data_IF_623035352148
#
_entry.id   IF_623035352148
#
_cell.length_a   1.000
_cell.length_b   1.000
_cell.length_c   1.000
_cell.angle_alpha   90.00
_cell.angle_beta   90.00
_cell.angle_gamma   90.00
#
_symmetry.space_group_name_H-M   'P 1'
#
loop_
_entity.id
_entity.type
_entity.pdbx_description
1 polymer ?
#
# COMPACT_ATOMS: atom_id res chain seq x y z
N UNK A 1 -19.59 10.20 3.00
CA UNK A 1 -18.89 8.73 2.80
C UNK A 1 -17.55 8.43 3.30
N UNK A 2 -17.06 7.98 4.54
CA UNK A 2 -16.33 7.47 5.03
C UNK A 2 -14.81 6.50 4.73
N UNK A 3 -13.48 6.89 4.51
CA UNK A 3 -12.95 6.10 3.79
C UNK A 3 -11.35 6.48 4.51
N UNK A 4 -10.45 5.72 3.84
CA UNK A 4 -9.12 5.93 4.44
C UNK A 4 -7.94 6.23 3.61
N UNK A 5 -7.01 7.19 4.15
CA UNK A 5 -5.77 7.50 3.26
C UNK A 5 -4.81 7.19 3.74
N UNK A 6 -3.90 6.31 3.11
CA UNK A 6 -2.37 6.00 3.61
C UNK A 6 -1.95 6.20 3.02
N UNK A 7 -0.91 6.56 3.47
CA UNK A 7 0.88 7.21 3.21
C UNK A 7 1.91 6.44 2.98
N UNK A 8 1.53 5.63 2.32
CA UNK A 8 2.68 4.18 1.58
C UNK A 8 4.14 4.83 1.60
N UNK A 9 4.36 5.97 1.23
CA UNK A 9 5.81 6.53 1.21
C UNK A 9 6.35 6.84 2.50
N UNK A 10 5.36 6.77 3.78
CA UNK A 10 5.98 7.26 5.04
C UNK A 10 5.73 5.92 5.95
N UNK A 11 5.37 5.01 5.40
CA UNK A 11 4.74 4.08 6.31
C UNK A 11 6.67 3.20 6.68
N UNK A 12 6.64 3.35 7.88
CA UNK A 12 8.40 2.84 8.30
C UNK A 12 7.96 1.01 8.59
N UNK A 13 7.01 0.46 8.36
CA UNK A 13 7.01 -1.31 8.60
C UNK A 13 6.65 -1.73 10.03
N UNK A 14 6.11 -0.73 10.83
CA UNK A 14 6.26 -0.87 12.34
C UNK A 14 5.20 -2.05 12.81
N UNK A 15 4.31 -2.48 12.14
CA UNK A 15 3.12 -3.42 12.23
C UNK A 15 2.23 -3.10 13.15
N UNK A 16 2.60 -1.94 13.75
CA UNK A 16 1.63 -1.42 15.09
C UNK A 16 0.55 -1.32 14.59
N UNK A 17 -0.47 -0.96 13.60
CA UNK A 17 -1.71 -0.68 13.12
C UNK A 17 -2.10 -2.32 12.67
N UNK A 18 -1.72 -3.04 12.51
CA UNK A 18 -2.02 -4.59 12.41
C UNK A 18 -1.96 -5.44 13.41
N UNK A 19 -1.06 -5.29 14.24
CA UNK A 19 -1.04 -5.87 15.86
C UNK A 19 -2.32 -5.14 16.58
N UNK A 20 -2.82 -4.04 16.45
CA UNK A 20 -3.92 -3.16 16.98
C UNK A 20 -5.05 -3.69 16.80
N UNK A 21 -5.15 -4.36 15.27
CA UNK A 21 -6.63 -4.34 14.34
C UNK A 21 -6.30 -6.00 15.28
N UNK A 22 -5.43 -6.61 15.32
CA UNK A 22 -5.11 -8.05 15.68
C UNK A 22 -6.32 -8.08 17.53
N UNK A 23 -5.58 -7.37 18.27
CA UNK A 23 -5.67 -6.78 19.69
C UNK A 23 -7.20 -6.64 19.74
N UNK A 24 -7.59 -6.10 19.14
CA UNK A 24 -9.19 -4.92 19.09
C UNK A 24 -10.04 -6.50 18.68
N UNK A 25 -10.05 -7.34 17.71
CA UNK A 25 -10.70 -8.08 17.76
C UNK A 25 -10.60 -9.29 17.74
N UNK A 26 -9.50 -9.45 18.76
CA UNK A 26 -8.95 -11.50 19.04
C UNK A 26 -9.73 -11.72 20.24
N UNK A 27 -10.54 -12.39 20.46
CA UNK A 27 -11.22 -12.76 21.83
C UNK A 27 -12.36 -11.77 22.02
N UNK A 28 -12.60 -10.44 21.40
CA UNK A 28 -13.35 -9.73 21.57
C UNK A 28 -14.65 -10.01 20.68
N UNK A 29 -15.67 -10.00 20.73
CA UNK A 29 -17.53 -10.02 20.47
C UNK A 29 -17.83 -8.70 19.97
N UNK A 30 -17.93 -7.95 18.91
CA UNK A 30 -18.32 -6.83 18.55
C UNK A 30 -19.91 -7.23 17.71
N UNK A 31 -20.58 -7.34 18.32
CA UNK A 31 -22.41 -7.25 17.47
C UNK A 31 -22.37 -6.27 17.22
N UNK A 32 -23.73 -5.94 16.20
CA UNK A 32 -23.31 -6.66 15.05
C UNK A 32 -22.45 -6.93 14.21
N UNK A 33 -21.37 -6.04 14.25
CA UNK A 33 -20.68 -5.87 13.42
C UNK A 33 -19.14 -7.05 12.96
N UNK A 34 -19.09 -7.51 14.08
CA UNK A 34 -18.42 -8.62 13.92
C UNK A 34 -18.40 -9.67 15.23
N UNK A 35 -17.90 -10.89 15.07
CA UNK A 35 -17.54 -11.94 15.80
C UNK A 35 -16.04 -12.08 15.82
N UNK A 36 -15.45 -12.36 17.23
CA UNK A 36 -14.42 -12.54 17.33
C UNK A 36 -13.13 -13.34 16.12
N UNK A 37 -12.17 -12.60 15.61
CA UNK A 37 -10.89 -13.38 15.28
C UNK A 37 -10.57 -14.37 15.97
N UNK A 38 -9.77 -15.72 15.38
CA UNK A 38 -8.85 -16.55 15.57
C UNK A 38 -7.89 -16.00 16.12
N UNK A 39 -7.11 -16.41 17.45
CA UNK A 39 -5.76 -16.24 17.56
C UNK A 39 -4.90 -15.99 16.61
N UNK A 40 -4.68 -17.23 15.61
CA UNK A 40 -3.94 -17.06 14.34
C UNK A 40 -4.35 -16.55 13.20
N UNK A 41 -3.43 -16.90 12.05
CA UNK A 41 -3.91 -16.94 10.77
C UNK A 41 -4.91 -15.77 9.99
N UNK A 42 -5.47 -15.09 10.78
CA UNK A 42 -5.60 -13.71 10.10
C UNK A 42 -5.53 -12.67 10.23
N UNK A 43 -5.27 -11.92 9.50
CA UNK A 43 -5.19 -10.07 10.15
C UNK A 43 -6.25 -9.58 8.62
N UNK A 44 -6.85 -8.69 8.95
CA UNK A 44 -7.90 -7.74 8.70
C UNK A 44 -7.11 -6.79 8.36
N UNK A 45 -6.14 -6.35 8.83
CA UNK A 45 -5.50 -5.32 8.37
C UNK A 45 -3.92 -5.76 8.39
N UNK A 46 -3.32 -5.83 7.15
CA UNK A 46 -2.13 -6.21 7.14
C UNK A 46 -0.73 -5.57 6.46
N UNK A 47 0.03 -5.48 6.80
CA UNK A 47 1.22 -4.54 6.48
C UNK A 47 2.34 -5.10 5.12
N UNK A 48 1.85 -5.25 3.88
CA UNK A 48 2.46 -5.69 3.01
C UNK A 48 4.29 -5.07 3.09
N UNK A 49 4.99 -6.25 3.33
CA UNK A 49 6.13 -5.72 2.73
C UNK A 49 6.92 -5.93 1.24
N UNK A 50 6.97 -4.85 0.80
CA UNK A 50 7.69 -5.67 -0.69
C UNK A 50 9.16 -5.36 -0.94
N UNK A 51 9.92 -6.32 -1.07
CA UNK A 51 11.08 -5.22 -1.46
C UNK A 51 11.26 -5.46 -3.28
N UNK A 52 12.00 -4.50 -3.61
CA UNK A 52 12.43 -3.90 -5.00
C UNK A 52 13.48 -3.81 -5.30
N UNK A 53 14.17 -3.57 -6.71
CA UNK A 53 15.31 -3.61 -7.01
C UNK A 53 16.39 -4.90 -6.94
N UNK A 54 17.66 -4.45 -6.91
CA UNK A 54 18.94 -5.68 -7.33
C UNK A 54 19.65 -5.21 -6.53
N UNK A 55 20.23 -5.47 -5.67
CA UNK A 55 21.53 -5.59 -4.83
C UNK A 55 22.82 -4.82 -5.75
N UNK A 56 23.12 -3.92 -5.32
CA UNK A 56 23.19 -3.16 -3.99
C UNK A 56 22.20 -2.26 -3.70
N UNK A 57 21.26 -2.04 -5.11
CA UNK A 57 20.54 -0.76 -4.93
C UNK A 57 19.02 -1.97 -4.97
N UNK A 58 18.76 -1.68 -3.29
CA UNK A 58 17.49 -2.29 -3.07
C UNK A 58 16.42 -1.46 -2.10
N UNK A 59 15.26 -1.18 -2.19
CA UNK A 59 14.19 -0.54 -1.62
C UNK A 59 13.13 -2.07 -1.31
N UNK A 60 12.51 -1.24 0.03
CA UNK A 60 11.67 -1.40 1.22
C UNK A 60 10.71 -0.84 1.05
N UNK A 61 9.35 -1.66 0.82
CA UNK A 61 8.27 -0.34 0.71
C UNK A 61 6.93 -1.39 1.81
N UNK A 62 6.66 -0.37 2.70
CA UNK A 62 5.42 -1.00 3.21
C UNK A 62 4.11 -0.29 3.23
N UNK A 63 2.94 -1.42 2.64
CA UNK A 63 2.17 -1.28 2.21
C UNK A 63 1.06 -1.29 3.08
N UNK A 64 0.29 -0.77 4.10
CA UNK A 64 -0.82 -1.16 5.31
C UNK A 64 -2.54 -1.16 4.40
N UNK A 65 -3.12 -2.39 4.06
CA UNK A 65 -3.64 -3.04 3.46
C UNK A 65 -4.93 -3.37 4.25
N UNK A 66 -5.71 -3.01 4.45
CA UNK A 66 -7.22 -2.94 5.33
C UNK A 66 -8.37 -3.54 4.09
N UNK A 67 -9.67 -4.08 4.76
CA UNK A 67 -10.92 -4.40 3.82
C UNK A 67 -10.94 -2.53 3.12
N UNK A 68 -11.27 -2.71 1.11
CA UNK A 68 -11.24 -1.73 0.50
C UNK A 68 -12.62 -0.85 0.51
N UNK A 69 -13.62 -1.73 1.24
CA UNK A 69 -14.79 -0.92 1.61
C UNK A 69 -15.59 -0.59 0.21
N UNK A 70 -15.42 -1.31 -1.00
CA UNK A 70 -16.01 -0.84 -2.15
C UNK A 70 -16.82 -0.21 -2.24
N UNK A 71 -17.09 0.73 -3.15
CA UNK A 71 -18.43 0.91 -3.43
C UNK A 71 -19.39 0.30 -4.60
N UNK A 72 -18.35 -0.68 -5.10
CA UNK A 72 -19.03 -1.78 -6.10
C UNK A 72 -18.60 -3.17 -5.33
N UNK A 73 -18.96 -3.45 -4.28
CA UNK A 73 -18.27 -4.38 -3.21
C UNK A 73 -19.11 -5.49 -3.96
N UNK A 74 -17.98 -6.86 -4.68
CA UNK A 74 -18.59 -7.76 -5.06
C UNK A 74 -18.87 -8.61 -3.96
N UNK A 75 -18.52 -8.41 -2.80
CA UNK A 75 -19.27 -9.48 -1.48
C UNK A 75 -20.39 -9.16 -1.21
N UNK A 76 -21.00 -7.77 -1.71
CA UNK A 76 -22.28 -7.86 -1.25
C UNK A 76 -23.04 -8.70 -2.44
N UNK A 77 -23.00 -8.55 -3.71
CA UNK A 77 -23.29 -9.24 -4.57
C UNK A 77 -23.51 -11.07 -4.67
N UNK A 78 -21.68 -11.39 -3.99
CA UNK A 78 -21.93 -12.64 -3.78
C UNK A 78 -22.58 -13.63 -2.50
N UNK A 79 -23.03 -12.35 -1.59
CA UNK A 79 -24.06 -12.56 -0.23
C UNK A 79 -25.70 -12.98 -0.17
N UNK A 80 -25.88 -13.82 0.58
CA UNK A 80 -27.13 -14.33 0.63
C UNK A 80 -28.09 -13.95 1.47
N UNK A 81 -29.40 -13.62 1.53
CA UNK A 81 -30.13 -12.74 2.62
C UNK A 81 -29.20 -11.62 3.62
N UNK A 82 -28.96 -10.59 2.44
CA UNK A 82 -28.52 -9.14 3.23
C UNK A 82 -27.08 -9.60 4.10
N UNK A 83 -26.24 -10.69 3.65
CA UNK A 83 -25.18 -10.97 5.06
C UNK A 83 -24.09 -10.12 4.89
N UNK A 84 -24.19 -9.39 3.35
CA UNK A 84 -23.27 -8.35 3.34
C UNK A 84 -23.92 -7.33 3.36
N UNK A 85 -23.77 -6.02 3.73
CA UNK A 85 -24.00 -4.75 3.42
C UNK A 85 -23.62 -3.35 3.76
N UNK A 86 -23.93 -2.51 3.26
CA UNK A 86 -23.42 -1.42 3.71
C UNK A 86 -24.07 -0.49 4.50
N UNK A 87 -23.51 0.27 5.37
CA UNK A 87 -23.77 1.11 5.92
C UNK A 87 -24.09 2.82 5.51
N UNK A 88 -24.63 3.52 6.11
CA UNK A 88 -24.78 4.83 5.85
C UNK A 88 -23.78 5.60 5.52
N UNK A 89 -23.23 5.36 6.24
CA UNK A 89 -21.73 5.57 6.19
C UNK A 89 -20.48 5.54 5.14
N UNK A 90 -20.68 4.23 4.13
CA UNK A 90 -20.60 3.78 3.23
C UNK A 90 -19.34 2.35 3.83
N UNK A 91 -19.08 2.53 5.22
CA UNK A 91 -18.44 1.12 5.93
C UNK A 91 -19.08 -0.05 5.18
N UNK A 92 -18.43 -1.26 4.41
CA UNK A 92 -18.94 -2.64 4.16
C UNK A 92 -18.79 -3.78 5.55
N UNK A 93 -20.21 -4.22 5.54
CA UNK A 93 -20.00 -5.00 7.01
C UNK A 93 -20.54 -6.59 6.85
N UNK A 94 -19.93 -7.41 7.11
CA UNK A 94 -20.83 -8.92 7.13
C UNK A 94 -21.19 -9.19 8.38
N UNK A 95 -22.52 -9.17 8.27
CA UNK A 95 -23.31 -9.83 9.48
C UNK A 95 -22.95 -11.56 9.37
N UNK A 96 -21.97 -11.18 11.16
CA UNK A 96 -21.92 -12.49 11.25
C UNK A 96 -22.99 -13.69 11.51
N UNK A 97 -24.39 -13.15 11.88
CA UNK A 97 -25.27 -14.35 11.99
C UNK A 97 -25.70 -14.50 10.58
N UNK A 98 -26.01 -13.80 9.98
CA UNK A 98 -26.52 -14.41 8.56
C UNK A 98 -25.79 -14.90 7.38
N UNK A 99 -24.32 -14.70 7.32
CA UNK A 99 -23.09 -15.03 7.11
C UNK A 99 -22.56 -16.36 7.54
N UNK A 100 -22.85 -17.10 8.38
CA UNK A 100 -22.56 -18.50 8.57
C UNK A 100 -23.01 -19.64 7.67
N UNK A 101 -22.08 -20.25 7.42
CA UNK A 101 -21.79 -21.26 5.90
C UNK A 101 -21.49 -20.36 4.65
N UNK A 102 -21.59 -19.29 4.71
CA UNK A 102 -21.47 -18.62 3.13
C UNK A 102 -20.36 -18.39 2.33
N UNK A 103 -19.21 -19.64 2.71
CA UNK A 103 -17.81 -19.18 1.76
C UNK A 103 -17.42 -18.84 0.74
N UNK A 104 -18.32 -18.23 0.12
CA UNK A 104 -18.41 -18.28 -1.53
C UNK A 104 -18.17 -16.24 -1.44
N UNK A 105 -18.39 -15.64 -0.25
CA UNK A 105 -18.29 -14.58 0.10
C UNK A 105 -16.46 -13.88 0.36
N UNK A 106 -16.16 -15.20 0.43
CA UNK A 106 -14.41 -14.91 0.71
C UNK A 106 -13.25 -15.07 -0.74
N UNK A 107 -13.88 -15.89 -1.67
CA UNK A 107 -13.64 -16.01 -3.18
C UNK A 107 -14.32 -14.46 -3.75
N UNK A 108 -15.22 -13.89 -3.29
CA UNK A 108 -15.65 -12.95 -3.72
C UNK A 108 -14.43 -11.82 -4.06
N UNK A 109 -14.06 -11.11 -3.12
CA UNK A 109 -12.90 -10.03 -2.61
C UNK A 109 -11.69 -10.39 -3.58
N UNK A 110 -11.24 -9.69 -4.54
CA UNK A 110 -10.32 -9.22 -5.63
C UNK A 110 -9.00 -9.03 -4.70
N UNK A 111 -9.23 -8.37 -3.31
CA UNK A 111 -8.15 -8.33 -3.16
C UNK A 111 -7.89 -8.88 -1.86
N UNK A 112 -8.68 -10.16 -1.70
CA UNK A 112 -7.58 -11.21 -0.63
C UNK A 112 -8.13 -10.94 0.78
N UNK A 113 -9.13 -10.20 0.80
CA UNK A 113 -9.35 -9.27 2.49
C UNK A 113 -10.33 -9.61 3.21
N UNK A 114 -10.95 -10.89 2.89
CA UNK A 114 -12.12 -11.43 3.99
C UNK A 114 -11.25 -13.27 3.72
N UNK A 115 -11.76 -13.65 4.85
CA UNK A 115 -10.80 -14.58 5.82
C UNK A 115 -12.26 -15.54 5.85
N UNK A 116 -11.72 -16.39 6.10
CA UNK A 116 -13.11 -17.77 6.58
C UNK A 116 -12.55 -18.34 7.72
N UNK A 117 -13.52 -18.02 8.63
CA UNK A 117 -12.79 -18.72 10.11
C UNK A 117 -13.53 -20.00 10.25
N UNK A 118 -12.89 -20.70 10.48
CA UNK A 118 -13.23 -22.49 10.55
C UNK A 118 -14.09 -22.45 11.98
N UNK A 119 -13.60 -21.67 13.17
CA UNK A 119 -14.69 -22.62 14.11
C UNK A 119 -15.86 -22.24 14.15
N UNK A 120 -16.08 -20.53 13.76
CA UNK A 120 -17.51 -20.62 13.85
C UNK A 120 -18.26 -20.41 12.37
N UNK A 121 -17.13 -20.64 10.91
CA UNK A 121 -18.36 -21.36 9.81
C UNK A 121 -18.40 -19.69 9.40
N UNK A 122 -17.69 -18.76 9.16
CA UNK A 122 -18.15 -17.60 8.59
C UNK A 122 -17.00 -16.85 8.15
N UNK A 123 -17.79 -16.13 7.65
CA UNK A 123 -16.33 -15.15 6.81
C UNK A 123 -16.34 -13.73 7.53
N UNK A 124 -14.66 -13.34 7.46
CA UNK A 124 -14.67 -12.00 8.56
C UNK A 124 -13.87 -11.39 7.62
N UNK A 125 -14.00 -10.11 7.84
CA UNK A 125 -12.94 -8.75 7.38
C UNK A 125 -13.04 -7.83 8.08
N UNK A 126 -12.14 -6.85 7.78
CA UNK A 126 -12.11 -5.30 8.28
C UNK A 126 -13.89 -4.95 8.32
N UNK A 127 -13.94 -4.16 9.63
CA UNK A 127 -15.37 -3.56 10.02
C UNK A 127 -15.18 -1.98 9.96
N UNK A 128 -13.71 -1.59 9.52
CA UNK A 128 -13.44 0.00 9.71
C UNK A 128 -13.78 -0.03 11.54
N UNK A 129 -13.99 -0.43 12.35
CA UNK A 129 -13.97 -0.46 13.58
C UNK A 129 -15.45 0.00 14.53
N UNK A 130 -16.57 -0.03 13.31
CA UNK A 130 -17.71 0.62 13.45
C UNK A 130 -18.08 0.35 15.05
N UNK A 131 -17.95 -0.39 15.31
CA UNK A 131 -18.53 -0.67 17.07
C UNK A 131 -17.85 0.76 17.72
N UNK A 132 -16.43 0.97 17.32
CA UNK A 132 -16.07 2.35 18.12
C UNK A 132 -16.61 3.72 17.85
N UNK A 133 -16.81 3.30 15.97
CA UNK A 133 -17.33 4.58 15.83
C UNK A 133 -19.20 4.91 16.52
N UNK A 134 -19.54 3.72 16.44
CA UNK A 134 -21.22 3.84 16.76
C UNK A 134 -20.92 3.94 18.46
N UNK A 135 -20.07 4.02 19.17
CA UNK A 135 -20.19 4.22 21.11
C UNK A 135 -19.89 5.31 21.26
N UNK A 136 -20.65 6.27 21.57
CA UNK A 136 -20.14 7.89 22.11
C UNK A 136 -19.85 7.75 23.09
N UNK A 137 -19.34 6.51 24.12
CA UNK A 137 -18.69 6.59 25.24
C UNK A 137 -17.44 6.01 24.97
N UNK A 138 -17.11 5.37 23.30
CA UNK A 138 -16.13 5.00 23.21
C UNK A 138 -14.67 6.21 23.47
N UNK A 139 -13.17 5.30 24.34
CA UNK A 139 -12.36 6.61 24.13
C UNK A 139 -11.81 6.75 23.14
N UNK A 140 -11.83 6.32 22.05
CA UNK A 140 -11.51 6.48 20.65
C UNK A 140 -12.50 6.98 19.69
N UNK A 141 -13.00 7.54 19.16
CA UNK A 141 -14.01 7.54 17.42
C UNK A 141 -13.49 7.35 16.17
N UNK A 142 -11.99 6.70 16.08
CA UNK A 142 -11.32 6.22 14.90
C UNK A 142 -10.98 5.06 15.05
N UNK A 143 -10.82 4.26 13.52
CA UNK A 143 -10.39 2.96 13.71
C UNK A 143 -9.01 2.31 14.48
N UNK A 144 -9.35 1.53 15.39
CA UNK A 144 -7.69 1.28 16.18
C UNK A 144 -6.29 1.15 15.51
N UNK A 145 -6.42 1.11 13.96
CA UNK A 145 -5.25 1.07 13.45
C UNK A 145 -4.93 2.72 12.86
N UNK A 146 -5.77 3.50 13.07
CA UNK A 146 -5.35 4.59 13.15
C UNK A 146 -4.62 5.52 14.37
N UNK A 147 -5.67 5.02 15.08
CA UNK A 147 -5.26 5.55 16.74
C UNK A 147 -3.70 4.80 16.88
N UNK A 148 -3.56 3.40 16.44
CA UNK A 148 -2.24 2.83 17.10
C UNK A 148 -0.86 3.22 15.89
N UNK A 149 -1.43 3.98 14.74
CA UNK A 149 -0.25 4.43 13.91
C UNK A 149 0.29 5.85 14.61
N UNK A 150 2.10 5.11 15.18
CA UNK A 150 2.87 6.12 15.69
C UNK A 150 3.60 7.13 14.97
N UNK A 151 3.71 7.06 13.83
CA UNK A 151 3.66 8.41 12.65
C UNK A 151 2.58 9.22 11.85
N UNK A 152 1.18 8.26 12.08
CA UNK A 152 0.00 9.03 11.78
C UNK A 152 -0.09 8.92 10.11
N UNK A 153 0.45 7.76 9.63
CA UNK A 153 0.47 7.52 8.23
C UNK A 153 -0.89 7.01 7.75
N UNK A 154 -1.82 7.06 8.57
CA UNK A 154 -3.55 6.37 8.22
C UNK A 154 -4.18 7.11 9.10
N UNK A 155 -5.18 7.82 7.39
CA UNK A 155 -6.09 8.76 8.18
C UNK A 155 -7.62 7.90 7.95
N UNK A 156 -8.53 8.24 8.77
CA UNK A 156 -9.44 8.07 8.67
C UNK A 156 -10.64 8.99 8.84
N UNK A 157 -11.31 9.34 7.63
CA UNK A 157 -12.51 10.57 7.22
C UNK A 157 -13.60 10.21 6.65
N UNK A 158 -13.96 11.74 6.09
CA UNK A 158 -15.07 11.69 5.07
C UNK A 158 -14.46 11.90 3.59
N UNK A 159 -15.01 11.19 3.02
CA UNK A 159 -14.07 11.00 1.80
C UNK A 159 -13.45 12.77 1.52
N UNK A 160 -14.41 13.46 1.40
CA UNK A 160 -14.50 14.63 1.20
C UNK A 160 -13.40 16.14 2.26
N UNK A 161 -13.36 15.16 2.96
CA UNK A 161 -12.35 16.19 4.06
C UNK A 161 -11.14 15.63 3.90
N UNK A 162 -10.37 14.05 3.61
CA UNK A 162 -9.38 13.73 3.23
C UNK A 162 -9.18 14.30 2.21
N UNK A 163 -7.57 14.66 1.80
CA UNK A 163 -6.63 15.39 0.60
C UNK A 163 -6.41 13.71 0.10
N UNK A 164 -7.39 13.88 -0.75
CA UNK A 164 -7.12 12.64 -2.17
C UNK A 164 -6.18 13.11 -3.26
N UNK A 165 -5.43 14.29 -3.47
CA UNK A 165 -5.02 14.89 -4.47
C UNK A 165 -3.72 14.22 -5.11
N UNK A 166 -3.52 13.64 -6.00
CA UNK A 166 -2.55 12.57 -6.49
C UNK A 166 -2.86 11.11 -5.64
N UNK A 167 -3.74 10.89 -4.71
CA UNK A 167 -4.10 9.59 -3.96
C UNK A 167 -4.35 8.73 -6.00
N UNK A 168 -3.95 7.77 -5.38
CA UNK A 168 -3.92 6.06 -5.84
C UNK A 168 -5.21 5.34 -5.28
N UNK A 169 -5.66 4.35 -6.11
CA UNK A 169 -6.42 3.31 -5.40
C UNK A 169 -5.47 1.58 -5.79
N UNK A 170 -5.76 0.71 -5.00
CA UNK A 170 -5.02 -0.74 -5.38
C UNK A 170 -6.20 -1.42 -5.97
N UNK A 171 -5.64 -1.82 -7.28
CA UNK A 171 -6.45 -2.70 -8.35
C UNK A 171 -7.34 -1.90 -9.10
N UNK A 172 -6.69 -0.46 -9.43
CA UNK A 172 -8.13 -0.21 -10.59
C UNK A 172 -8.80 -0.68 -11.23
N UNK A 173 -8.31 -1.67 -11.73
CA UNK A 173 -8.56 -2.55 -12.81
C UNK A 173 -10.15 -3.21 -12.88
N UNK A 174 -10.39 -3.56 -11.17
CA UNK A 174 -11.09 -4.09 -10.78
C UNK A 174 -12.35 -3.69 -10.83
N UNK A 175 -12.42 -2.58 -10.97
CA UNK A 175 -13.78 -1.98 -11.35
C UNK A 175 -14.28 -1.16 -10.14
N UNK A 176 -13.95 -1.58 -8.43
CA UNK A 176 -14.80 -1.73 -7.30
C UNK A 176 -15.03 -0.31 -6.88
N UNK A 177 -14.35 0.36 -7.06
CA UNK A 177 -14.19 1.89 -6.78
C UNK A 177 -14.53 1.75 -4.82
N UNK A 178 -12.78 1.43 -4.45
CA UNK A 178 -12.25 1.35 -2.97
C UNK A 178 -12.31 2.62 -2.57
N UNK A 179 -12.67 2.53 -1.35
CA UNK A 179 -12.53 3.80 -0.26
C UNK A 179 -11.65 4.07 0.56
N UNK A 180 -10.31 3.09 0.07
CA UNK A 180 -9.20 3.43 0.58
C UNK A 180 -8.14 3.83 -0.23
N UNK A 181 -7.68 5.16 0.04
CA UNK A 181 -6.39 6.06 -0.90
C UNK A 181 -5.27 5.79 -0.35
N UNK A 182 -4.46 5.45 -1.85
CA UNK A 182 -2.83 5.64 -1.21
C UNK A 182 -2.00 6.71 -2.00
N UNK A 183 -1.03 6.95 -0.97
CA UNK A 183 -0.01 8.19 -1.43
C UNK A 183 1.06 7.59 -1.13
N UNK A 184 2.04 7.52 -2.22
CA UNK A 184 3.48 7.07 -2.70
C UNK A 184 3.42 5.49 -2.63
N UNK A 185 3.03 5.27 -3.51
CA UNK A 185 2.77 3.79 -3.62
C UNK A 185 3.88 3.29 -4.46
N UNK A 186 4.31 2.43 -4.23
CA UNK A 186 6.15 2.23 -4.93
C UNK A 186 5.69 1.95 -6.35
N UNK A 187 6.70 2.52 -7.00
CA UNK A 187 7.12 2.64 -8.80
C UNK A 187 7.92 2.37 -8.93
N UNK A 188 8.26 2.00 -10.30
CA UNK A 188 9.27 1.68 -10.58
C UNK A 188 10.67 2.91 -10.35
N UNK A 189 11.93 2.31 -10.51
CA UNK A 189 12.77 3.11 -10.35
C UNK A 189 14.34 2.53 -11.32
N UNK A 190 15.19 3.52 -11.31
CA UNK A 190 16.62 3.76 -12.11
C UNK A 190 17.39 3.73 -10.85
N UNK A 191 18.52 3.47 -10.46
CA UNK A 191 19.52 3.57 -9.32
C UNK A 191 20.65 3.04 -9.85
N UNK A 192 22.16 3.79 -9.45
CA UNK A 192 23.28 3.23 -9.31
C UNK A 192 24.35 4.26 -9.10
N UNK A 193 25.50 3.75 -8.81
CA UNK A 193 26.88 4.43 -8.44
C UNK A 193 27.78 5.20 -9.04
N UNK A 194 28.27 6.53 -9.26
CA UNK A 194 29.10 7.18 -10.58
C UNK A 194 30.08 6.63 -9.99
N UNK A 195 31.15 6.62 -10.42
CA UNK A 195 33.22 6.48 -9.99
C UNK A 195 33.87 6.96 -11.32
N UNK A 196 34.99 7.40 -11.16
CA UNK A 196 35.78 7.83 -12.61
C UNK A 196 36.87 6.34 -11.96
N UNK A 197 36.72 5.82 -13.22
CA UNK A 197 37.80 4.49 -13.19
C UNK A 197 39.75 4.77 -13.31
N UNK A 198 39.98 5.81 -13.46
CA UNK A 198 41.65 6.48 -13.14
C UNK A 198 41.90 6.48 -11.68
N UNK A 199 41.04 6.72 -11.23
CA UNK A 199 41.16 7.05 -9.36
C UNK A 199 40.40 5.97 -8.49
N UNK A 200 39.34 5.27 -9.15
CA UNK A 200 38.82 4.47 -8.44
C UNK A 200 37.70 5.36 -7.40
N UNK A 201 37.93 7.21 -7.75
CA UNK A 201 36.85 7.90 -6.85
C UNK A 201 35.47 8.10 -7.42
N UNK A 202 34.89 7.89 -6.28
CA UNK A 202 33.04 8.46 -6.24
C UNK A 202 32.88 9.77 -7.33
N UNK A 203 32.09 9.76 -8.17
CA UNK A 203 31.19 11.31 -8.82
C UNK A 203 30.62 11.79 -7.94
N UNK A 204 30.78 12.68 -7.03
CA UNK A 204 29.38 13.41 -6.53
C UNK A 204 29.42 14.87 -7.82
N UNK A 205 27.99 14.99 -7.23
CA UNK A 205 27.39 15.94 -8.09
C UNK A 205 26.81 15.54 -9.84
N UNK A 206 27.49 14.36 -10.34
CA UNK A 206 27.52 14.06 -11.71
C UNK A 206 25.22 14.51 -12.03
N UNK A 207 25.45 14.61 -13.13
CA UNK A 207 23.94 14.79 -13.64
C UNK A 207 23.40 13.50 -14.22
N UNK A 208 22.33 13.12 -13.73
CA UNK A 208 21.90 11.78 -14.25
C UNK A 208 20.02 12.32 -14.79
N UNK A 209 20.09 12.27 -15.97
CA UNK A 209 18.91 12.18 -16.84
C UNK A 209 18.60 11.08 -17.01
N UNK A 210 17.13 10.46 -17.05
CA UNK A 210 16.56 9.34 -17.36
C UNK A 210 15.44 10.07 -18.11
N UNK A 211 15.51 9.10 -19.94
CA UNK A 211 14.42 9.97 -20.57
C UNK A 211 13.50 8.89 -21.40
N UNK A 212 12.01 9.07 -21.58
CA UNK A 212 11.61 7.73 -22.57
C UNK A 212 11.06 8.44 -23.50
N UNK A 213 11.98 9.87 -23.96
CA UNK A 213 11.37 10.69 -25.15
C UNK A 213 10.16 11.32 -25.20
N UNK A 214 9.15 11.09 -23.83
CA UNK A 214 7.63 11.80 -23.65
C UNK A 214 8.34 12.52 -22.12
N UNK A 215 8.65 11.49 -21.23
CA UNK A 215 8.89 11.94 -19.95
C UNK A 215 10.78 12.20 -19.40
N UNK A 216 11.37 13.34 -18.70
CA UNK A 216 12.21 12.95 -18.33
C UNK A 216 12.33 13.57 -16.99
N UNK A 217 12.98 12.47 -16.62
CA UNK A 217 13.51 12.94 -15.01
C UNK A 217 14.97 13.29 -15.12
N UNK A 218 15.11 14.39 -13.80
CA UNK A 218 16.44 14.24 -13.32
C UNK A 218 16.96 14.18 -11.89
N UNK A 219 18.25 13.65 -11.87
CA UNK A 219 18.69 13.69 -10.13
C UNK A 219 20.30 13.81 -10.62
N UNK A 220 21.08 14.15 -9.50
CA UNK A 220 22.73 14.43 -8.86
C UNK A 220 23.40 13.22 -7.88
N UNK A 221 24.11 12.71 -8.18
CA UNK A 221 24.52 12.06 -7.07
C UNK A 221 24.92 12.63 -6.27
N UNK A 222 24.68 11.58 -5.00
CA UNK A 222 25.22 12.21 -3.68
C UNK A 222 26.54 12.15 -3.61
N UNK A 223 26.98 12.25 -2.00
CA UNK A 223 28.11 12.19 -1.54
C UNK A 223 28.89 11.20 -1.88
N UNK A 224 28.26 9.92 -2.21
CA UNK A 224 28.69 8.12 -2.04
C UNK A 224 28.81 7.71 -3.77
N UNK A 225 28.39 9.37 -4.51
CA UNK A 225 28.46 8.95 -5.86
C UNK A 225 27.00 8.44 -6.55
N UNK A 226 25.48 8.34 -5.31
CA UNK A 226 24.79 7.24 -5.44
C UNK A 226 23.77 8.49 -6.51
N UNK A 227 22.70 7.72 -7.35
CA UNK A 227 21.69 8.41 -7.49
C UNK A 227 20.54 7.44 -7.54
N UNK A 228 19.23 8.29 -7.42
CA UNK A 228 17.83 6.97 -7.22
C UNK A 228 17.17 8.14 -8.27
N UNK A 229 16.49 7.98 -9.32
CA UNK A 229 15.15 8.12 -10.07
C UNK A 229 14.29 7.34 -10.26
N UNK A 230 13.12 7.86 -9.35
CA UNK A 230 12.29 7.25 -8.43
C UNK A 230 10.39 7.71 -9.87
N UNK A 231 9.56 6.85 -9.58
CA UNK A 231 8.50 7.23 -10.10
C UNK A 231 8.26 7.11 -11.39
N UNK A 232 9.03 6.00 -12.19
CA UNK A 232 9.03 5.67 -13.59
C UNK A 232 7.65 4.94 -13.91
N UNK A 233 7.50 4.99 -15.28
CA UNK A 233 6.50 3.75 -15.47
C UNK A 233 7.26 2.88 -16.28
N UNK A 234 6.63 1.76 -16.32
CA UNK A 234 7.14 0.48 -17.22
C UNK A 234 7.25 0.44 -18.95
N UNK A 235 8.97 1.08 -18.66
CA UNK A 235 8.75 1.53 -20.36
C UNK A 235 10.75 1.13 -20.61
N UNK A 236 10.88 1.17 -21.75
CA UNK A 236 12.45 1.80 -21.90
C UNK A 236 12.95 2.96 -22.08
N UNK A 237 14.11 3.14 -21.02
CA UNK A 237 14.38 4.35 -20.44
C UNK A 237 16.02 4.57 -21.67
N UNK A 238 16.60 6.26 -21.70
CA UNK A 238 17.56 6.01 -22.01
C UNK A 238 18.29 7.16 -20.76
N UNK A 239 19.26 6.51 -20.15
CA UNK A 239 19.62 7.35 -18.67
C UNK A 239 21.45 8.12 -19.25
N UNK A 240 21.53 9.16 -18.80
CA UNK A 240 22.50 10.08 -19.84
C UNK A 240 23.14 10.54 -18.26
N UNK A 241 24.32 10.12 -17.63
CA UNK A 241 25.66 10.46 -16.94
C UNK A 241 26.43 11.69 -17.08
N UNK A 242 26.49 12.86 -16.61
CA UNK A 242 26.94 13.37 -17.33
C UNK A 242 28.22 14.59 -16.20
N UNK A 243 29.48 14.65 -16.57
CA UNK A 243 30.00 15.16 -14.79
C UNK A 243 31.41 15.38 -15.90
N UNK A 244 32.21 16.56 -15.40
CA UNK A 244 33.17 17.58 -15.74
C UNK A 244 33.72 17.11 -17.13
N UNK A 245 32.63 17.46 -18.45
CA UNK A 245 33.17 17.15 -19.81
C UNK A 245 32.86 15.42 -20.03
N UNK A 246 32.65 14.96 -19.61
CA UNK A 246 32.37 13.58 -20.05
C UNK A 246 30.58 12.89 -19.86
N UNK A 247 30.65 12.22 -20.73
CA UNK A 247 29.17 11.67 -20.79
C UNK A 247 29.49 9.81 -20.82
N UNK A 248 28.31 9.54 -20.20
CA UNK A 248 27.98 8.51 -20.53
C UNK A 248 26.23 8.10 -20.74
N UNK A 249 26.01 7.22 -21.78
CA UNK A 249 24.87 7.00 -22.20
C UNK A 249 24.53 5.22 -21.75
N UNK A 250 23.46 4.81 -21.10
CA UNK A 250 22.90 3.81 -20.96
C UNK A 250 21.40 3.48 -21.69
N UNK A 251 20.97 2.41 -22.30
CA UNK A 251 19.64 2.26 -22.30
C UNK A 251 19.05 0.75 -21.39
N UNK A 252 17.85 1.38 -20.57
CA UNK A 252 17.78 0.31 -19.16
C UNK A 252 16.03 0.17 -19.53
N UNK A 253 15.25 -1.26 -19.46
CA UNK A 253 13.96 -1.67 -19.16
C UNK A 253 13.69 -1.36 -17.91
N UNK A 254 12.59 -1.15 -17.52
CA UNK A 254 11.76 -1.16 -16.56
C UNK A 254 10.43 -1.82 -16.67
N UNK A 255 10.23 -2.54 -17.40
CA UNK A 255 9.04 -3.47 -17.93
C UNK A 255 8.38 -3.94 -17.21
N UNK A 256 9.77 -5.02 -16.44
CA UNK A 256 9.59 -6.12 -15.65
C UNK A 256 9.70 -5.52 -14.30
N UNK A 257 10.91 -5.17 -13.71
CA UNK A 257 11.37 -4.65 -12.60
C UNK A 257 12.16 -3.72 -12.16
N UNK A 258 12.24 -2.88 -11.11
CA UNK A 258 13.23 -1.71 -10.84
C UNK A 258 14.62 -2.26 -11.51
N UNK A 259 15.64 -1.29 -11.82
CA UNK A 259 16.75 -1.02 -12.31
C UNK A 259 17.95 -0.85 -11.09
N UNK A 260 18.98 -1.55 -11.05
CA UNK A 260 19.75 -1.43 -10.17
C UNK A 260 21.31 -1.42 -11.23
N UNK A 261 21.55 -0.49 -11.78
CA UNK A 261 22.91 -0.18 -12.49
C UNK A 261 24.41 -0.64 -12.04
N UNK A 262 24.44 -1.12 -10.41
CA UNK A 262 25.34 -1.31 -9.92
C UNK A 262 26.38 -0.24 -9.93
N UNK A 263 27.85 -0.07 -10.40
CA UNK A 263 29.06 0.71 -10.33
C UNK A 263 28.98 1.15 -11.59
N UNK A 264 28.74 2.58 -12.05
CA UNK A 264 29.06 2.36 -13.50
C UNK A 264 29.89 3.63 -13.90
N UNK A 265 31.28 3.41 -14.46
CA UNK A 265 32.56 4.18 -14.77
C UNK A 265 32.27 5.21 -15.59
N UNK A 266 32.41 6.38 -15.68
CA UNK A 266 32.33 7.40 -16.70
C UNK A 266 33.81 8.00 -16.83
N UNK A 267 33.46 7.63 -17.97
CA UNK A 267 34.92 7.52 -18.82
C UNK A 267 35.19 9.20 -19.98
#
# INVERSE_FOLDING_TARGET
MKGFLIHADKCMGCHACQIGCKDEHCGNCWMPYAQEQPESGQFWLKVNQKEHGQCPQVKVSYIPTPCQHCENAPCIKAAENDAVYRREDGLVIIDPKKAKGQEQIVKACPYGKIFWNEELEIPQKCTGCAHLLDDEDAPISVPRCVDNCPVHVIEFGELDELDLEGAEVLHPESGTKPHVYYKGLPKKFIAGTVFTPADEEIVEGATVTVTNGTETYTDTTNSWGDFWIDGLADDEWTVTISAAGKEKVLTVSTVDEDKGLGDIALV
#
